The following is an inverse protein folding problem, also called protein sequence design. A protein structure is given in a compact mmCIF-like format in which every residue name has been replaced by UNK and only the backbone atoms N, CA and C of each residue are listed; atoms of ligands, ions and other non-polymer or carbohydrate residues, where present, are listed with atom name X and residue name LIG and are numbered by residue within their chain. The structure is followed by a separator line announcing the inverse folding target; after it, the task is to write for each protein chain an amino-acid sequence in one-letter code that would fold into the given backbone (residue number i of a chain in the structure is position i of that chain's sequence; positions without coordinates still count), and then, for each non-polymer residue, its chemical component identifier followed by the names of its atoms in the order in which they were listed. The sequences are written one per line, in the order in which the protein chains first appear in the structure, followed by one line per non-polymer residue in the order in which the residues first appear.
data_IF_770499400171
#
_entry.id   IF_770499400171
#
_cell.length_a   1.000
_cell.length_b   1.000
_cell.length_c   1.000
_cell.angle_alpha   90.00
_cell.angle_beta   90.00
_cell.angle_gamma   90.00
#
_symmetry.space_group_name_H-M   'P 1'
#
loop_
_entity.id
_entity.type
_entity.pdbx_description
1 polymer ?
#
# COMPACT_ATOMS: atom_id res chain seq x y z
N UNK A 1 70.18 -2.38 13.86
CA UNK A 1 68.92 -2.10 14.55
C UNK A 1 68.15 -1.80 13.69
N UNK A 2 67.35 -3.21 12.45
CA UNK A 2 65.95 -2.79 11.80
C UNK A 2 64.53 -2.77 12.19
N UNK A 3 64.17 -1.70 11.88
CA UNK A 3 62.89 -1.85 12.35
C UNK A 3 62.19 -2.14 10.95
N UNK A 4 61.20 -3.47 11.17
CA UNK A 4 60.33 -4.01 10.62
C UNK A 4 58.94 -3.23 10.80
N UNK A 5 58.45 -2.33 9.88
CA UNK A 5 57.29 -1.69 9.94
C UNK A 5 55.83 -2.71 9.12
N UNK A 6 55.21 -2.75 9.91
CA UNK A 6 54.32 -3.92 9.90
C UNK A 6 52.95 -3.07 9.24
N UNK A 7 52.76 -2.57 8.19
CA UNK A 7 51.73 -2.24 7.19
C UNK A 7 50.21 -3.22 7.54
N UNK A 8 49.36 -2.74 8.20
CA UNK A 8 48.06 -3.43 8.85
C UNK A 8 46.63 -3.11 7.39
N UNK A 9 46.82 -3.64 6.78
CA UNK A 9 45.68 -3.57 5.63
C UNK A 9 44.55 -3.67 6.18
N UNK A 10 43.81 -2.39 6.52
CA UNK A 10 42.10 -2.76 6.84
C UNK A 10 41.58 -2.86 5.54
N UNK A 11 40.95 -4.29 5.58
CA UNK A 11 40.11 -4.74 3.96
C UNK A 11 38.37 -4.09 4.49
N UNK A 12 38.35 -3.02 4.10
CA UNK A 12 36.89 -2.53 4.24
C UNK A 12 35.58 -3.45 3.25
N UNK A 13 34.89 -4.56 4.05
CA UNK A 13 34.23 -5.07 2.74
C UNK A 13 32.95 -4.37 3.01
N UNK A 14 32.87 -3.41 2.18
CA UNK A 14 31.43 -3.15 1.47
C UNK A 14 30.46 -4.41 1.21
N UNK A 15 29.42 -4.03 1.97
CA UNK A 15 28.94 -5.01 2.17
C UNK A 15 27.10 -4.46 1.13
N UNK A 16 27.27 -4.43 0.07
CA UNK A 16 25.94 -3.95 -1.05
C UNK A 16 24.85 -4.51 -0.83
N UNK A 17 23.94 -3.78 0.41
CA UNK A 17 22.61 -3.99 0.90
C UNK A 17 21.90 -4.10 -0.66
N UNK A 18 21.16 -5.49 -1.24
CA UNK A 18 20.54 -5.64 -2.45
C UNK A 18 19.08 -4.86 -1.95
N UNK A 19 18.49 -3.59 -1.88
CA UNK A 19 17.19 -3.09 -1.55
C UNK A 19 16.32 -3.58 -2.78
N UNK A 20 15.65 -4.67 -2.19
CA UNK A 20 14.69 -5.37 -3.41
C UNK A 20 13.63 -4.15 -3.71
N UNK A 21 13.77 -3.33 -4.71
CA UNK A 21 12.67 -2.71 -5.20
C UNK A 21 11.84 -3.56 -5.51
N UNK A 22 10.63 -3.10 -4.51
CA UNK A 22 8.92 -3.40 -4.17
C UNK A 22 8.33 -3.36 -5.97
N UNK A 23 8.26 -4.03 -6.35
CA UNK A 23 7.40 -3.95 -7.95
C UNK A 23 6.14 -3.29 -7.36
N UNK A 24 5.78 -2.44 -7.65
CA UNK A 24 4.50 -2.03 -7.48
C UNK A 24 3.53 -3.15 -8.46
N UNK A 25 2.38 -2.66 -7.85
CA UNK A 25 1.08 -4.30 -8.50
C UNK A 25 0.50 -3.13 -9.53
N UNK A 26 0.36 -3.52 -10.49
CA UNK A 26 -0.43 -3.04 -11.55
C UNK A 26 -1.85 -2.46 -11.29
N UNK A 27 -2.60 -1.20 -11.64
CA UNK A 27 -3.91 -0.91 -11.10
C UNK A 27 -4.61 -2.19 -11.22
N UNK A 28 -5.44 -2.29 -10.89
CA UNK A 28 -6.78 -2.82 -11.50
C UNK A 28 -8.00 -2.04 -12.08
N UNK A 29 -7.43 -1.76 -13.37
CA UNK A 29 -8.17 -0.40 -13.72
C UNK A 29 -9.76 -0.54 -14.23
N UNK A 30 -10.23 -1.81 -14.24
CA UNK A 30 -11.41 -1.71 -14.92
C UNK A 30 -12.21 -2.03 -13.08
N UNK A 31 -11.80 -2.96 -12.34
CA UNK A 31 -12.32 -2.61 -10.91
C UNK A 31 -12.30 -1.41 -10.53
N UNK A 32 -11.44 -0.58 -10.51
CA UNK A 32 -11.36 0.82 -10.07
C UNK A 32 -12.54 1.63 -10.48
N UNK A 33 -12.74 1.93 -11.89
CA UNK A 33 -14.10 2.32 -12.63
C UNK A 33 -15.05 1.88 -12.10
N UNK A 34 -15.58 0.41 -12.55
CA UNK A 34 -16.75 -0.40 -12.01
C UNK A 34 -17.18 -0.19 -10.05
N UNK A 35 -16.14 0.10 -9.45
CA UNK A 35 -16.28 0.58 -8.18
C UNK A 35 -16.25 1.99 -7.89
N UNK A 36 -15.81 2.93 -8.70
CA UNK A 36 -16.00 4.59 -8.82
C UNK A 36 -14.94 5.01 -7.46
N UNK A 37 -13.90 4.13 -7.59
CA UNK A 37 -13.02 4.74 -6.36
C UNK A 37 -12.93 6.14 -6.43
N UNK A 38 -11.90 6.33 -7.68
CA UNK A 38 -11.86 8.07 -8.20
C UNK A 38 -12.58 9.05 -8.08
N UNK A 39 -14.07 9.02 -7.46
CA UNK A 39 -14.95 9.61 -6.79
C UNK A 39 -14.10 10.44 -5.59
N UNK A 40 -13.55 9.59 -4.89
CA UNK A 40 -13.50 10.05 -3.40
C UNK A 40 -11.62 9.87 -2.96
N UNK A 41 -11.37 9.19 -4.02
CA UNK A 41 -9.68 9.08 -3.61
C UNK A 41 -8.94 9.63 -4.75
N UNK A 42 -7.47 9.77 -4.42
CA UNK A 42 -6.45 10.50 -5.33
C UNK A 42 -5.31 9.27 -5.29
N UNK A 43 -4.56 9.65 -6.30
CA UNK A 43 -3.12 8.93 -5.93
C UNK A 43 -2.33 8.95 -4.72
N UNK A 44 -2.09 10.59 -4.19
CA UNK A 44 -0.89 11.43 -3.26
C UNK A 44 -2.01 12.21 -2.56
N UNK A 45 -3.13 12.83 -3.47
CA UNK A 45 -3.85 14.32 -2.17
C UNK A 45 -4.78 13.53 -1.64
N UNK A 46 -5.37 13.55 -0.46
CA UNK A 46 -6.86 13.97 0.08
C UNK A 46 -7.70 14.67 -0.36
N UNK A 47 -8.82 14.36 -0.78
CA UNK A 47 -9.96 14.86 -1.45
C UNK A 47 -11.61 14.13 -0.27
N UNK A 48 -12.26 14.02 -0.99
CA UNK A 48 -13.39 12.99 -0.03
C UNK A 48 -13.09 11.57 0.98
N UNK A 49 -12.01 11.14 0.48
CA UNK A 49 -11.16 10.08 1.59
C UNK A 49 -9.69 10.51 1.52
N UNK A 50 -9.14 9.31 2.16
CA UNK A 50 -7.90 10.03 1.85
C UNK A 50 -6.93 9.26 0.61
N UNK A 51 -5.61 9.71 0.35
CA UNK A 51 -5.13 9.07 -0.75
C UNK A 51 -4.88 7.83 -0.23
N UNK A 52 -4.30 7.46 -1.94
CA UNK A 52 -4.27 5.86 -2.10
C UNK A 52 -2.60 5.72 -1.02
N UNK A 53 -1.57 6.37 -1.51
CA UNK A 53 -0.72 6.75 -1.05
C UNK A 53 -0.69 6.56 0.76
N UNK A 54 -1.36 7.53 1.59
CA UNK A 54 -1.51 7.86 2.54
C UNK A 54 -2.13 6.74 3.16
N UNK A 55 -3.37 5.64 2.25
CA UNK A 55 -3.85 4.20 2.76
C UNK A 55 -2.58 3.45 2.90
N UNK A 56 -1.98 3.48 1.65
CA UNK A 56 -0.48 2.11 1.78
C UNK A 56 0.19 2.59 3.46
N UNK A 57 0.79 4.39 3.26
CA UNK A 57 1.48 4.40 4.13
C UNK A 57 1.21 3.67 5.88
N UNK A 58 -0.17 4.56 5.87
CA UNK A 58 -0.86 4.00 7.45
C UNK A 58 -0.83 2.36 7.57
N UNK A 59 -1.08 1.61 6.94
CA UNK A 59 -1.35 -0.06 6.55
C UNK A 59 0.28 -0.23 6.97
N UNK A 60 1.06 0.44 6.43
CA UNK A 60 2.50 -0.88 5.55
C UNK A 60 2.90 -1.88 6.47
N UNK A 61 2.71 -1.47 8.12
CA UNK A 61 3.32 -2.77 9.12
C UNK A 61 2.32 -3.46 9.74
N UNK A 62 0.80 -3.12 9.53
CA UNK A 62 0.09 -4.02 9.79
C UNK A 62 -0.41 -5.65 9.06
N UNK A 63 -0.43 -6.34 10.04
CA UNK A 63 -0.19 -7.60 8.92
C UNK A 63 -2.19 -8.02 9.06
N UNK A 64 -2.92 -7.03 9.62
CA UNK A 64 -4.57 -7.50 9.33
C UNK A 64 -5.33 -6.23 8.06
N UNK A 65 -4.27 -5.42 7.78
CA UNK A 65 -4.68 -4.48 6.98
C UNK A 65 -5.24 -4.95 5.93
N UNK A 66 -4.67 -5.88 5.13
CA UNK A 66 -5.48 -6.48 3.92
C UNK A 66 -6.84 -7.01 4.37
N UNK A 67 -6.86 -8.25 5.12
CA UNK A 67 -8.52 -8.33 5.82
C UNK A 67 -9.55 -7.19 6.14
N UNK A 68 -8.92 -6.43 6.95
CA UNK A 68 -9.98 -5.41 7.12
C UNK A 68 -10.02 -4.28 6.26
N UNK A 69 -9.74 -3.69 5.24
CA UNK A 69 -9.82 -3.18 3.99
C UNK A 69 -10.20 -4.05 3.17
N UNK A 70 -9.90 -5.09 3.30
CA UNK A 70 -10.96 -5.98 1.74
C UNK A 70 -12.59 -6.27 2.40
N UNK A 71 -12.52 -6.32 3.87
CA UNK A 71 -14.16 -6.23 4.25
C UNK A 71 -14.33 -4.74 4.05
N UNK A 72 -13.85 -3.92 4.41
CA UNK A 72 -14.23 -2.49 4.52
C UNK A 72 -14.47 -2.00 2.50
N UNK A 73 -13.86 -2.31 1.95
CA UNK A 73 -14.47 -2.48 0.52
C UNK A 73 -15.83 -2.95 0.40
N UNK A 74 -16.01 -4.48 0.57
CA UNK A 74 -17.48 -4.71 0.24
C UNK A 74 -18.22 -4.66 1.18
N UNK A 75 -18.59 -3.55 2.76
CA UNK A 75 -19.69 -3.48 3.53
C UNK A 75 -19.59 -2.00 3.62
N UNK A 76 -18.31 -1.19 3.30
CA UNK A 76 -18.28 -0.03 3.91
C UNK A 76 -18.19 0.30 5.24
N UNK A 77 -18.88 1.36 5.39
CA UNK A 77 -18.54 2.27 6.81
C UNK A 77 -17.44 2.85 7.20
N UNK A 78 -17.74 3.13 8.72
CA UNK A 78 -16.58 4.34 9.38
C UNK A 78 -15.10 3.54 8.70
N UNK A 79 -13.84 4.14 8.99
CA UNK A 79 -12.34 3.84 9.24
C UNK A 79 -11.78 4.84 9.63
N UNK A 80 -10.54 4.61 9.88
CA UNK A 80 -9.46 5.44 10.67
C UNK A 80 -9.30 7.09 10.20
N UNK A 81 -10.15 7.73 9.18
CA UNK A 81 -10.36 8.36 8.70
C UNK A 81 -11.33 9.74 8.84
N UNK A 82 -11.49 10.15 10.15
CA UNK A 82 -12.35 10.81 10.14
C UNK A 82 -14.06 10.43 10.46
N UNK A 83 -15.00 11.22 10.28
CA UNK A 83 -15.94 10.51 10.30
C UNK A 83 -17.47 10.28 9.44
N UNK A 84 -16.59 10.72 8.04
CA UNK A 84 -17.27 10.45 6.55
C UNK A 84 -17.00 8.97 6.61
N UNK A 85 -18.36 8.09 6.59
CA UNK A 85 -18.26 6.33 6.10
C UNK A 85 -17.94 6.37 4.87
N UNK A 86 -17.21 5.34 4.22
CA UNK A 86 -17.18 4.88 2.86
C UNK A 86 -18.02 3.87 2.61
N UNK A 87 -18.65 3.91 1.63
CA UNK A 87 -20.31 3.30 0.99
C UNK A 87 -19.57 2.40 0.43
N UNK A 88 -20.56 1.10 1.20
CA UNK A 88 -21.01 -0.31 0.51
C UNK A 88 -20.07 -0.30 -1.07
N UNK A 89 -19.88 -1.46 -1.74
CA UNK A 89 -19.42 -1.97 -2.87
C UNK A 89 -21.06 -1.89 -3.45
N UNK A 90 -21.80 -2.19 -3.29
CA UNK A 90 -23.22 -2.28 -3.79
C UNK A 90 -23.37 -1.08 -4.06
N UNK A 91 -23.49 0.30 -3.06
CA UNK A 91 -23.86 1.57 -3.14
C UNK A 91 -23.02 2.39 -4.37
N UNK A 92 -21.09 1.85 -4.27
CA UNK A 92 -20.27 2.78 -5.37
C UNK A 92 -20.83 1.97 -6.62
N UNK A 93 -20.93 0.39 -7.06
CA UNK A 93 -21.40 -0.18 -8.57
C UNK A 93 -21.90 -1.09 -8.75
N UNK A 94 -21.95 -1.43 -7.61
CA UNK A 94 -22.55 -3.30 -7.59
C UNK A 94 -21.73 -4.52 -6.45
N UNK A 95 -21.97 -5.77 -6.38
CA UNK A 95 -21.37 -6.02 -5.41
C UNK A 95 -19.56 -6.18 -5.68
N UNK A 96 -18.98 -6.81 -4.96
CA UNK A 96 -17.43 -6.92 -5.31
C UNK A 96 -17.06 -8.19 -4.42
N UNK A 97 -16.66 -9.26 -5.57
CA UNK A 97 -15.73 -10.13 -4.71
C UNK A 97 -14.85 -10.62 -3.70
N UNK A 98 -14.55 -11.03 -3.40
CA UNK A 98 -13.95 -11.65 -1.92
C UNK A 98 -12.20 -11.77 -2.78
N UNK A 99 -11.94 -12.01 -4.08
CA UNK A 99 -10.94 -11.97 -4.94
C UNK A 99 -10.78 -10.62 -5.76
N UNK A 100 -11.67 -10.09 -6.16
CA UNK A 100 -11.86 -8.45 -6.71
C UNK A 100 -11.45 -7.75 -5.62
N UNK A 101 -11.91 -7.93 -4.37
CA UNK A 101 -11.35 -7.19 -3.15
C UNK A 101 -10.27 -7.20 -2.89
N UNK A 102 -9.78 -8.20 -2.92
CA UNK A 102 -8.24 -8.61 -2.66
C UNK A 102 -7.19 -7.81 -3.77
N UNK A 103 -7.60 -7.84 -4.96
CA UNK A 103 -6.71 -7.57 -5.92
C UNK A 103 -7.06 -5.85 -5.57
N UNK A 104 -7.90 -5.20 -5.63
CA UNK A 104 -7.97 -3.67 -5.14
C UNK A 104 -6.79 -3.65 -4.01
N UNK A 105 -6.93 -4.36 -2.87
CA UNK A 105 -6.43 -4.38 -1.57
C UNK A 105 -5.10 -3.98 -2.05
N UNK A 106 -4.40 -5.54 -2.74
CA UNK A 106 -3.29 -5.72 -2.80
C UNK A 106 -2.40 -4.14 -3.79
N UNK A 107 -3.31 -3.86 -4.82
CA UNK A 107 -2.85 -2.63 -5.44
C UNK A 107 -2.73 -1.27 -4.71
N UNK A 108 -3.77 -0.68 -3.60
CA UNK A 108 -3.80 0.10 -2.91
C UNK A 108 -2.76 0.23 -2.13
N UNK A 109 -2.16 -0.96 -0.97
CA UNK A 109 -1.36 -1.03 -0.50
C UNK A 109 0.09 -1.17 -1.00
N UNK A 110 0.14 -1.38 -2.54
CA UNK A 110 1.50 -0.80 -3.12
C UNK A 110 2.09 0.55 -3.74
N UNK A 111 0.95 1.37 -2.97
CA UNK A 111 1.25 2.97 -3.40
C UNK A 111 2.30 3.51 -2.67
#
# INVERSE_FOLDING_TARGET
MKLLRSAALCAFAATAGLAAAQTAVPEPTELVEAQHCMFCHTGDMAFLGPSFHAIAERYRDDPHAAAELERKLRVGGRAHWGDTPMPSAIDRGGPLSADDAHRLVQWVLSQ
#
